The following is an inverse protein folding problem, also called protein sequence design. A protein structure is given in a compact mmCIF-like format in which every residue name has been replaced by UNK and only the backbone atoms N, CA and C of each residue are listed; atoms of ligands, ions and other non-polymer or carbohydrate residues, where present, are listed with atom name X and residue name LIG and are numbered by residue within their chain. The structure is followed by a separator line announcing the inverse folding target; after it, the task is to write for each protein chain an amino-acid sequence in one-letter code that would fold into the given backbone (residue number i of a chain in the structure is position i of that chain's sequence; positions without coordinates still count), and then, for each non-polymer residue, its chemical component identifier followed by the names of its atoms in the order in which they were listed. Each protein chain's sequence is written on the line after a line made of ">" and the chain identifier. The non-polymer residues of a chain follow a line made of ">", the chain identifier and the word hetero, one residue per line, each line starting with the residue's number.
data_IF_380046719729
#
_entry.id   IF_380046719729
#
_cell.length_a   1.000
_cell.length_b   1.000
_cell.length_c   1.000
_cell.angle_alpha   90.00
_cell.angle_beta   90.00
_cell.angle_gamma   90.00
#
_symmetry.space_group_name_H-M   'P 1'
#
loop_
_entity.id
_entity.type
_entity.pdbx_description
1 polymer ?
#
# COMPACT_ATOMS: atom_id res chain seq x y z
N UNK A 1 31.66 16.72 5.08
CA UNK A 1 29.68 16.46 5.76
C UNK A 1 30.00 17.23 6.87
N UNK A 2 28.48 17.13 7.00
CA UNK A 2 27.66 18.42 8.33
C UNK A 2 26.96 17.30 8.78
N UNK A 3 27.33 15.59 9.40
CA UNK A 3 26.64 14.93 9.64
C UNK A 3 27.35 14.49 11.39
N UNK A 4 26.57 13.69 12.36
CA UNK A 4 27.01 13.11 13.45
C UNK A 4 28.37 12.54 13.27
N UNK A 5 29.61 12.69 13.76
CA UNK A 5 30.95 11.65 13.43
C UNK A 5 30.18 10.12 13.15
N UNK A 6 31.17 9.09 13.11
CA UNK A 6 31.07 8.00 13.10
C UNK A 6 30.72 7.36 14.23
N UNK A 7 30.37 5.94 14.75
CA UNK A 7 30.20 5.53 16.05
C UNK A 7 32.35 4.81 16.07
N UNK A 8 32.54 4.17 16.93
CA UNK A 8 33.70 4.01 16.59
C UNK A 8 34.07 2.23 16.10
N UNK A 9 32.78 1.67 16.30
CA UNK A 9 33.02 0.38 15.41
C UNK A 9 32.47 0.88 14.04
N UNK A 10 31.90 2.19 13.30
CA UNK A 10 31.25 1.92 12.12
C UNK A 10 33.05 2.57 11.44
N UNK A 11 33.55 3.50 12.62
CA UNK A 11 34.83 4.19 11.79
C UNK A 11 35.97 2.71 11.54
N UNK A 12 36.17 1.66 12.79
CA UNK A 12 37.30 0.74 12.86
C UNK A 12 36.60 0.17 11.35
N UNK A 13 35.42 -0.11 11.28
CA UNK A 13 35.33 -0.89 9.57
C UNK A 13 35.86 0.29 8.62
N UNK A 14 35.43 1.73 8.49
CA UNK A 14 35.98 2.63 7.95
C UNK A 14 37.47 2.61 7.53
N UNK A 15 38.39 2.06 8.63
CA UNK A 15 39.74 1.87 8.51
C UNK A 15 40.17 0.66 7.85
N UNK A 16 39.87 -0.42 8.05
CA UNK A 16 39.98 -1.62 7.29
C UNK A 16 39.47 -1.69 6.04
N UNK A 17 38.45 -0.58 5.12
CA UNK A 17 38.26 -0.71 3.82
C UNK A 17 38.39 0.51 3.78
N UNK A 18 40.06 0.98 3.76
CA UNK A 18 40.44 1.93 2.67
C UNK A 18 41.36 1.38 1.30
N UNK A 19 40.45 1.74 0.52
CA UNK A 19 40.80 1.64 -0.85
C UNK A 19 39.33 0.64 -1.78
N UNK A 20 38.49 0.54 -0.82
CA UNK A 20 37.25 -0.29 -1.42
C UNK A 20 35.71 0.55 -0.94
N UNK A 21 34.77 0.49 -1.28
CA UNK A 21 33.29 1.21 -1.43
C UNK A 21 32.92 1.36 -0.15
N UNK A 22 32.04 2.73 -0.12
CA UNK A 22 31.04 3.30 0.99
C UNK A 22 29.60 3.72 0.31
N UNK A 23 28.96 3.24 1.25
CA UNK A 23 27.68 4.90 0.83
C UNK A 23 26.97 4.77 2.18
N UNK A 24 26.31 5.84 2.26
CA UNK A 24 25.41 6.58 2.92
C UNK A 24 24.23 6.32 3.11
N UNK A 25 22.79 5.55 4.01
CA UNK A 25 21.93 5.14 3.79
C UNK A 25 20.63 6.13 3.99
N UNK A 26 21.16 7.08 4.54
CA UNK A 26 20.46 8.71 4.60
C UNK A 26 21.05 9.50 3.20
N UNK A 27 20.31 10.68 3.26
CA UNK A 27 20.64 11.83 2.43
C UNK A 27 22.08 12.58 3.10
N UNK A 28 22.87 13.16 2.21
CA UNK A 28 24.46 13.39 2.78
C UNK A 28 24.50 14.63 2.24
N UNK A 29 23.97 15.67 2.93
CA UNK A 29 24.71 17.01 3.42
C UNK A 29 26.05 17.04 3.88
N UNK A 30 26.62 18.28 2.92
CA UNK A 30 27.99 18.75 2.50
C UNK A 30 27.90 20.07 2.42
N UNK A 31 29.22 20.86 2.59
CA UNK A 31 29.43 22.08 2.17
C UNK A 31 30.85 22.46 1.35
N UNK A 32 30.43 23.35 0.41
CA UNK A 32 31.88 23.37 -0.59
C UNK A 32 32.93 24.19 0.78
N UNK A 33 32.72 25.01 1.52
CA UNK A 33 33.26 25.18 2.93
C UNK A 33 33.95 24.60 3.70
N UNK A 34 34.96 24.11 3.71
CA UNK A 34 35.91 23.46 4.94
C UNK A 34 35.50 23.74 6.17
N UNK A 35 36.07 25.12 6.42
CA UNK A 35 35.54 25.66 7.65
C UNK A 35 34.33 25.13 8.46
N UNK A 36 33.14 25.17 8.11
CA UNK A 36 31.98 24.89 8.34
C UNK A 36 32.15 23.41 8.77
N UNK A 37 31.77 22.41 7.47
CA UNK A 37 32.30 20.94 7.72
C UNK A 37 33.57 20.48 8.35
N UNK A 38 34.15 21.50 8.97
CA UNK A 38 35.40 21.11 10.06
C UNK A 38 34.88 21.77 11.58
N UNK A 39 33.50 22.40 11.69
CA UNK A 39 33.41 22.98 12.94
C UNK A 39 32.58 22.04 13.30
N UNK A 40 31.62 20.70 12.44
CA UNK A 40 30.92 19.60 12.70
C UNK A 40 31.54 18.74 13.44
N UNK A 41 32.77 18.40 12.61
CA UNK A 41 33.91 17.25 12.83
C UNK A 41 34.12 17.59 14.29
N UNK A 42 34.31 18.46 14.97
CA UNK A 42 35.19 19.20 15.61
C UNK A 42 33.76 19.35 17.13
N UNK A 43 32.79 19.49 16.93
CA UNK A 43 31.41 19.58 17.61
C UNK A 43 31.46 17.93 18.07
N UNK A 44 31.83 17.01 17.26
CA UNK A 44 31.68 15.50 16.97
C UNK A 44 32.27 15.03 17.57
N UNK A 45 33.57 15.26 17.45
CA UNK A 45 34.81 15.08 18.64
C UNK A 45 35.00 15.06 20.08
N UNK A 46 34.32 16.19 20.38
CA UNK A 46 33.79 15.96 21.94
C UNK A 46 33.13 15.19 22.29
N UNK A 47 32.20 13.88 22.00
CA UNK A 47 31.53 13.11 22.24
C UNK A 47 32.11 11.69 22.42
N UNK A 48 31.79 10.89 23.68
CA UNK A 48 32.74 10.14 23.60
C UNK A 48 32.61 8.85 23.01
N UNK A 49 31.09 8.97 22.29
CA UNK A 49 30.60 8.09 21.71
C UNK A 49 30.92 8.11 20.20
N UNK A 50 31.44 9.06 19.82
CA UNK A 50 31.27 9.24 18.10
C UNK A 50 33.04 9.80 17.85
N UNK A 51 33.39 9.58 16.58
CA UNK A 51 34.60 9.66 15.84
C UNK A 51 34.56 11.11 15.20
N UNK A 52 35.16 12.11 15.38
CA UNK A 52 35.06 13.41 14.69
C UNK A 52 36.00 13.13 13.47
N UNK A 53 34.71 13.44 12.20
CA UNK A 53 35.24 12.76 10.63
C UNK A 53 34.99 14.02 10.38
N UNK A 54 36.29 14.47 8.51
CA UNK A 54 36.18 15.33 8.02
C UNK A 54 36.05 14.82 6.80
N UNK A 55 34.94 14.35 6.23
CA UNK A 55 34.99 13.77 4.80
C UNK A 55 35.15 14.78 3.88
N UNK A 56 36.56 14.76 2.95
CA UNK A 56 36.76 15.68 1.97
C UNK A 56 36.20 14.79 0.21
N UNK A 57 35.43 15.41 -0.34
CA UNK A 57 34.86 14.44 -1.27
C UNK A 57 35.17 14.92 -2.47
N UNK A 58 35.98 14.10 -3.58
CA UNK A 58 35.80 14.56 -4.65
C UNK A 58 35.01 14.00 -5.58
N UNK A 59 34.98 15.45 -6.95
CA UNK A 59 33.76 15.21 -7.80
C UNK A 59 34.49 15.55 -9.23
N UNK A 60 34.79 14.50 -9.71
CA UNK A 60 34.78 15.08 -11.30
C UNK A 60 33.72 15.66 -12.19
N UNK A 61 34.24 16.29 -12.63
CA UNK A 61 33.04 17.63 -13.27
C UNK A 61 33.27 16.95 -14.72
N UNK A 62 33.57 15.85 -14.95
CA UNK A 62 33.36 15.12 -16.45
C UNK A 62 31.68 14.20 -16.03
N UNK A 63 31.46 13.54 -15.07
CA UNK A 63 30.12 13.63 -14.43
C UNK A 63 28.56 14.00 -14.89
N UNK A 64 27.67 12.80 -15.53
CA UNK A 64 26.11 13.61 -16.24
C UNK A 64 25.43 13.21 -15.61
N UNK A 65 26.25 12.34 -14.88
CA UNK A 65 24.93 11.75 -13.31
C UNK A 65 25.16 13.27 -12.27
N UNK A 66 24.14 13.52 -11.86
CA UNK A 66 23.76 14.33 -10.84
C UNK A 66 22.88 13.69 -9.70
N UNK A 67 24.03 12.56 -9.06
CA UNK A 67 23.83 12.67 -7.60
C UNK A 67 23.49 13.54 -6.79
N UNK A 68 23.60 14.60 -6.70
CA UNK A 68 23.86 15.49 -5.78
C UNK A 68 22.92 16.80 -6.46
N UNK A 69 22.70 17.65 -5.81
CA UNK A 69 22.17 18.91 -5.65
C UNK A 69 23.14 20.63 -5.43
N UNK A 70 23.21 21.63 -5.57
CA UNK A 70 23.44 22.29 -4.88
C UNK A 70 22.47 23.37 -4.30
N UNK A 71 22.23 23.43 -3.48
CA UNK A 71 21.47 24.21 -2.68
C UNK A 71 22.15 25.39 -2.34
N UNK A 72 22.03 26.54 -3.17
CA UNK A 72 22.31 27.89 -3.05
C UNK A 72 21.50 28.82 -1.64
N UNK A 73 20.93 29.83 -1.56
CA UNK A 73 20.16 30.92 -0.95
C UNK A 73 19.49 30.24 -0.06
N UNK A 74 18.89 28.82 0.34
CA UNK A 74 18.67 28.28 1.14
C UNK A 74 19.27 27.33 1.81
N UNK A 75 20.42 27.56 2.37
CA UNK A 75 21.33 27.24 3.11
C UNK A 75 20.94 27.64 4.27
N UNK A 76 21.50 26.67 5.27
CA UNK A 76 21.52 27.00 6.84
C UNK A 76 22.11 28.47 7.32
N UNK A 77 23.35 28.50 6.36
CA UNK A 77 24.70 29.89 6.56
C UNK A 77 24.27 30.80 5.73
N UNK A 78 23.76 31.89 5.57
CA UNK A 78 23.71 32.87 4.12
C UNK A 78 24.48 33.19 3.62
N UNK A 79 26.13 32.72 3.18
CA UNK A 79 26.70 32.96 2.64
C UNK A 79 27.23 31.60 2.25
N UNK A 80 26.74 30.69 2.54
CA UNK A 80 27.19 29.06 1.89
C UNK A 80 26.22 28.42 0.81
N UNK A 81 27.37 28.02 0.20
CA UNK A 81 26.53 26.51 -0.75
C UNK A 81 26.71 25.40 -0.22
N UNK A 82 25.59 24.53 0.30
CA UNK A 82 25.24 23.11 0.29
C UNK A 82 24.88 22.32 -0.69
N UNK A 83 25.69 21.36 -0.18
CA UNK A 83 25.74 20.15 -1.34
C UNK A 83 25.08 19.18 -0.98
N UNK A 84 24.08 18.44 -1.43
CA UNK A 84 23.09 17.67 -1.19
C UNK A 84 23.17 16.01 -2.14
N UNK A 85 23.71 14.96 -1.59
CA UNK A 85 23.66 13.32 -2.60
C UNK A 85 22.66 13.05 -1.77
N UNK A 86 22.08 12.50 -3.08
CA UNK A 86 20.79 11.10 -3.09
C UNK A 86 21.25 9.80 -2.12
N UNK A 87 20.42 9.02 -1.75
CA UNK A 87 20.74 8.18 -0.89
C UNK A 87 21.27 6.95 -1.64
N UNK A 88 22.49 6.19 -0.87
CA UNK A 88 22.84 4.89 -1.94
C UNK A 88 23.74 5.46 -2.63
N UNK A 89 24.17 7.01 -2.75
CA UNK A 89 25.59 7.11 -3.22
C UNK A 89 26.81 6.79 -2.93
N UNK A 90 27.63 5.90 -3.78
CA UNK A 90 28.54 5.58 -3.24
C UNK A 90 30.29 6.35 -3.93
N UNK A 91 30.56 5.86 -2.89
CA UNK A 91 32.50 6.76 -2.70
C UNK A 91 33.12 5.24 -2.68
N UNK A 92 34.80 5.79 -2.96
CA UNK A 92 35.76 4.71 -2.95
C UNK A 92 36.45 5.84 -2.14
N UNK A 93 37.32 4.87 -0.99
CA UNK A 93 37.65 5.95 0.40
C UNK A 93 39.10 5.32 0.01
N UNK A 94 40.41 6.98 -0.07
CA UNK A 94 41.17 6.69 -0.48
C UNK A 94 42.37 6.81 0.63
N UNK A 95 42.03 7.46 1.79
CA UNK A 95 43.21 7.95 2.82
C UNK A 95 42.41 8.38 4.41
N UNK A 96 42.90 7.99 5.87
CA UNK A 96 42.48 8.61 6.23
C UNK A 96 43.57 9.09 7.10
N UNK A 97 43.62 10.78 7.85
CA UNK A 97 44.41 11.19 8.04
C UNK A 97 44.07 12.20 9.38
N UNK A 98 44.87 12.00 10.80
CA UNK A 98 44.82 12.95 11.61
C UNK A 98 44.96 14.46 11.56
N UNK A 99 43.99 15.38 11.83
CA UNK A 99 44.01 16.62 11.22
C UNK A 99 43.60 17.13 12.79
N UNK A 100 44.21 18.04 13.11
CA UNK A 100 43.64 19.59 14.35
C UNK A 100 44.67 19.40 15.50
N UNK A 101 44.74 20.16 16.35
CA UNK A 101 45.43 20.58 17.63
C UNK A 101 44.77 19.95 18.72
N UNK A 102 43.30 19.68 18.91
CA UNK A 102 42.71 19.41 20.13
C UNK A 102 42.25 17.43 19.96
N UNK A 103 40.94 17.22 20.51
CA UNK A 103 40.51 16.08 20.04
C UNK A 103 40.58 14.97 18.85
N UNK A 104 41.08 14.22 18.53
CA UNK A 104 41.72 13.36 17.62
C UNK A 104 40.50 13.61 16.09
N UNK A 105 40.64 14.64 14.83
CA UNK A 105 39.54 14.16 14.42
C UNK A 105 40.19 13.81 12.85
N UNK A 106 39.82 12.99 12.06
CA UNK A 106 40.11 12.27 10.64
C UNK A 106 39.56 12.81 9.66
N UNK A 107 40.40 12.87 8.65
CA UNK A 107 40.42 13.67 7.89
C UNK A 107 39.97 12.40 6.51
N UNK A 108 38.60 12.27 6.12
CA UNK A 108 38.50 11.15 4.84
C UNK A 108 38.62 11.62 3.56
N UNK A 109 39.43 10.78 2.63
CA UNK A 109 39.39 11.33 1.32
C UNK A 109 38.67 10.58 0.83
N UNK A 110 37.25 10.94 0.10
CA UNK A 110 36.58 9.96 -1.02
C UNK A 110 36.13 10.26 -2.20
N UNK A 111 36.39 9.74 -3.41
CA UNK A 111 35.69 10.02 -4.57
C UNK A 111 34.37 9.39 -5.07
N UNK A 112 33.76 10.06 -5.48
CA UNK A 112 32.56 9.79 -5.92
C UNK A 112 32.66 8.74 -6.93
N UNK A 113 32.49 7.71 -7.13
CA UNK A 113 32.48 6.54 -8.27
C UNK A 113 32.11 6.73 -8.75
N UNK A 114 32.13 5.99 -10.28
CA UNK A 114 31.50 5.79 -11.49
C UNK A 114 31.05 4.51 -11.66
N UNK A 115 29.58 4.45 -12.59
CA UNK A 115 29.34 2.66 -12.90
C UNK A 115 30.96 1.94 -13.71
N UNK A 116 32.06 2.92 -14.18
CA UNK A 116 32.45 2.66 -15.03
C UNK A 116 34.02 1.12 -13.66
N UNK A 117 33.72 1.60 -12.39
CA UNK A 117 34.64 1.12 -11.37
C UNK A 117 34.54 0.03 -11.25
N UNK A 118 35.37 -0.89 -11.53
CA UNK A 118 35.55 -2.51 -11.87
C UNK A 118 35.15 -2.90 -9.98
N UNK A 119 35.24 -2.34 -8.98
CA UNK A 119 34.46 -2.87 -8.20
C UNK A 119 32.83 -3.09 -7.67
N UNK A 120 32.76 -1.97 -8.27
CA UNK A 120 31.18 -1.70 -8.21
C UNK A 120 30.25 -2.28 -9.32
N UNK A 121 31.14 -2.33 -10.32
CA UNK A 121 30.96 -3.31 -11.48
C UNK A 121 30.38 -5.05 -10.97
N UNK A 122 31.26 -5.64 -10.19
CA UNK A 122 31.46 -6.87 -9.95
C UNK A 122 30.59 -7.38 -8.96
N UNK A 123 30.41 -6.06 -7.97
CA UNK A 123 28.97 -5.73 -7.22
C UNK A 123 27.83 -6.01 -7.80
N UNK A 124 27.64 -5.02 -9.03
CA UNK A 124 26.04 -4.95 -8.94
C UNK A 124 26.18 -6.24 -10.07
N UNK A 125 26.94 -6.60 -10.83
CA UNK A 125 27.27 -7.79 -11.64
C UNK A 125 27.10 -9.04 -10.68
N UNK A 126 27.28 -9.79 -9.55
CA UNK A 126 26.94 -10.40 -8.48
C UNK A 126 25.63 -9.93 -8.18
N UNK A 127 24.75 -8.97 -7.98
CA UNK A 127 23.61 -8.88 -7.66
C UNK A 127 22.70 -9.03 -8.74
N UNK A 128 23.61 -8.92 -9.90
CA UNK A 128 22.51 -9.00 -10.86
C UNK A 128 22.65 -10.41 -10.97
N UNK A 129 23.78 -11.39 -10.32
CA UNK A 129 23.50 -12.39 -11.21
C UNK A 129 23.06 -13.51 -9.88
N UNK A 130 23.12 -12.74 -8.92
CA UNK A 130 22.11 -13.32 -7.60
C UNK A 130 20.33 -13.56 -8.21
N UNK A 131 20.29 -12.27 -8.98
CA UNK A 131 18.75 -12.09 -9.50
C UNK A 131 18.81 -12.66 -10.64
N UNK A 132 19.42 -13.23 -11.81
CA UNK A 132 19.58 -13.64 -12.83
C UNK A 132 19.67 -15.28 -12.79
N UNK A 133 19.80 -16.17 -12.26
CA UNK A 133 19.79 -17.38 -12.15
C UNK A 133 18.19 -18.07 -12.40
N UNK A 134 17.22 -17.54 -12.12
CA UNK A 134 16.15 -18.13 -11.87
C UNK A 134 14.76 -17.42 -12.47
N UNK A 135 14.42 -16.35 -12.56
CA UNK A 135 13.90 -15.46 -13.59
C UNK A 135 12.84 -15.29 -12.16
N UNK A 136 13.06 -15.31 -10.48
CA UNK A 136 12.69 -15.39 -9.24
C UNK A 136 12.15 -13.62 -9.21
N UNK A 137 13.95 -13.15 -9.36
CA UNK A 137 13.72 -11.60 -8.66
C UNK A 137 13.15 -10.85 -9.93
N UNK A 138 13.21 -11.45 -10.82
CA UNK A 138 12.48 -9.92 -11.83
C UNK A 138 10.45 -10.29 -11.45
N UNK A 139 10.39 -11.49 -11.48
CA UNK A 139 8.77 -11.88 -11.03
C UNK A 139 8.74 -11.47 -9.88
N UNK A 140 9.20 -11.40 -8.66
CA UNK A 140 9.12 -10.50 -7.15
C UNK A 140 9.45 -9.21 -8.04
N UNK A 141 10.05 -8.17 -8.54
CA UNK A 141 10.25 -6.74 -8.76
C UNK A 141 9.03 -6.66 -9.39
N UNK A 142 8.35 -7.27 -10.65
CA UNK A 142 7.15 -6.95 -11.29
C UNK A 142 5.90 -6.95 -10.37
N UNK A 143 5.57 -7.96 -9.02
CA UNK A 143 4.76 -8.20 -8.06
C UNK A 143 4.69 -6.91 -7.40
N UNK A 144 5.97 -6.23 -6.95
CA UNK A 144 6.23 -5.35 -5.91
C UNK A 144 5.97 -4.03 -6.88
N UNK A 145 6.06 -3.86 -8.35
CA UNK A 145 5.61 -2.66 -8.98
C UNK A 145 3.94 -2.63 -9.13
N UNK A 146 3.37 -3.72 -9.14
CA UNK A 146 1.94 -3.68 -9.15
C UNK A 146 1.54 -3.29 -7.58
N UNK A 147 1.96 -3.50 -6.70
CA UNK A 147 1.76 -3.29 -5.28
C UNK A 147 2.02 -1.89 -5.10
N UNK A 148 2.93 -1.14 -6.01
CA UNK A 148 3.67 0.26 -5.46
C UNK A 148 2.24 0.91 -6.74
N UNK A 149 1.33 0.52 -7.23
CA UNK A 149 0.23 1.17 -8.26
C UNK A 149 1.41 1.31 -10.02
N UNK A 150 2.28 0.72 -9.89
CA UNK A 150 3.11 0.49 -11.61
C UNK A 150 2.82 -0.23 -12.08
N UNK A 151 1.74 -1.10 -12.45
CA UNK A 151 0.97 -1.69 -13.51
C UNK A 151 2.02 -1.99 -14.72
N UNK A 152 2.25 -0.40 -15.45
CA UNK A 152 2.28 -0.77 -16.78
C UNK A 152 4.14 -1.31 -16.53
N UNK A 153 4.72 -0.73 -16.09
CA UNK A 153 5.80 -1.13 -15.96
C UNK A 153 6.03 -2.88 -15.51
N UNK A 154 5.39 -2.75 -14.45
CA UNK A 154 5.45 -4.75 -14.45
C UNK A 154 4.87 -5.32 -15.60
N UNK A 155 3.97 -4.80 -16.55
CA UNK A 155 3.25 -5.25 -17.33
C UNK A 155 4.99 -5.77 -18.68
N UNK A 156 5.47 -4.71 -18.54
CA UNK A 156 7.21 -4.55 -19.88
C UNK A 156 7.91 -5.71 -19.40
N UNK A 157 7.96 -6.16 -17.96
CA UNK A 157 8.63 -6.91 -17.32
C UNK A 157 8.51 -8.24 -17.68
N UNK A 158 6.97 -8.34 -17.12
CA UNK A 158 6.21 -9.89 -17.50
C UNK A 158 5.87 -10.29 -18.58
N UNK A 159 6.36 -9.11 -19.82
CA UNK A 159 6.03 -9.00 -21.39
C UNK A 159 7.45 -10.16 -21.77
N UNK A 160 8.44 -9.15 -21.10
CA UNK A 160 9.69 -9.81 -21.23
C UNK A 160 9.87 -10.91 -20.85
N UNK A 161 9.61 -11.17 -19.65
CA UNK A 161 9.69 -12.32 -18.85
C UNK A 161 9.36 -13.69 -19.81
N UNK A 162 8.03 -13.36 -20.27
CA UNK A 162 7.25 -14.23 -20.88
C UNK A 162 7.73 -14.83 -22.53
N UNK A 163 8.69 -13.78 -23.05
CA UNK A 163 8.83 -13.99 -24.39
C UNK A 163 10.17 -14.92 -24.25
N UNK A 164 11.38 -14.94 -23.49
CA UNK A 164 12.56 -15.27 -22.61
C UNK A 164 12.37 -16.52 -22.14
N UNK A 165 11.09 -17.20 -21.60
CA UNK A 165 11.14 -18.55 -20.55
C UNK A 165 10.51 -19.40 -21.86
N UNK A 166 10.91 -20.70 -21.70
CA UNK A 166 10.72 -21.80 -22.00
C UNK A 166 10.05 -23.20 -21.23
N UNK A 167 10.46 -22.70 -19.84
CA UNK A 167 9.52 -23.47 -18.85
C UNK A 167 8.37 -23.35 -18.58
N UNK A 168 7.17 -24.53 -18.86
CA UNK A 168 5.94 -24.34 -18.60
C UNK A 168 5.59 -23.62 -17.31
N UNK A 169 6.36 -24.33 -15.88
CA UNK A 169 6.34 -23.25 -14.81
C UNK A 169 6.39 -22.19 -14.45
N UNK A 170 7.17 -21.70 -14.74
CA UNK A 170 7.51 -20.08 -15.30
C UNK A 170 6.54 -19.20 -16.29
N UNK A 171 6.09 -20.08 -17.02
CA UNK A 171 5.19 -19.57 -18.19
C UNK A 171 4.03 -19.10 -17.08
N UNK A 172 3.56 -20.56 -16.54
CA UNK A 172 2.22 -20.48 -15.83
C UNK A 172 2.38 -19.21 -14.69
N UNK A 173 3.39 -19.46 -13.52
CA UNK A 173 3.48 -17.70 -13.23
C UNK A 173 3.70 -16.56 -13.64
N UNK A 174 4.12 -16.72 -14.61
CA UNK A 174 4.07 -15.13 -14.94
C UNK A 174 2.62 -14.75 -16.00
N UNK A 175 1.85 -15.72 -16.66
CA UNK A 175 0.70 -15.69 -16.77
C UNK A 175 -0.23 -15.64 -15.80
N UNK A 176 -0.18 -16.03 -14.61
CA UNK A 176 -0.99 -15.11 -13.16
C UNK A 176 -0.58 -13.88 -13.00
N UNK A 177 0.42 -13.67 -13.05
CA UNK A 177 0.72 -12.13 -12.76
C UNK A 177 0.14 -11.24 -14.15
N UNK A 178 0.22 -11.45 -15.37
CA UNK A 178 -0.56 -10.86 -16.39
C UNK A 178 -1.99 -10.63 -16.27
N UNK A 179 -2.53 -11.44 -15.48
CA UNK A 179 -4.16 -11.69 -15.34
C UNK A 179 -4.50 -10.79 -14.33
N UNK A 180 -3.52 -11.05 -13.11
CA UNK A 180 -4.05 -9.86 -12.06
C UNK A 180 -3.63 -8.36 -12.72
N UNK A 181 -3.15 -8.09 -13.57
CA UNK A 181 -3.09 -6.44 -13.97
C UNK A 181 -4.03 -6.59 -14.96
N UNK A 182 -4.38 -7.32 -15.72
CA UNK A 182 -5.75 -7.51 -16.55
C UNK A 182 -6.91 -6.91 -15.78
N UNK A 183 -7.20 -7.99 -14.66
CA UNK A 183 -8.23 -7.64 -14.07
C UNK A 183 -8.24 -6.79 -13.07
N UNK A 184 -7.16 -6.03 -12.59
CA UNK A 184 -7.39 -4.54 -12.03
C UNK A 184 -7.66 -3.45 -13.03
N UNK A 185 -7.38 -3.83 -14.36
CA UNK A 185 -7.67 -2.65 -15.74
C UNK A 185 -9.26 -2.80 -15.98
N UNK A 186 -9.94 -4.09 -15.67
CA UNK A 186 -11.32 -4.35 -16.01
C UNK A 186 -11.30 -4.73 -17.61
N UNK A 187 -9.97 -5.72 -17.84
CA UNK A 187 -10.26 -6.83 -18.65
C UNK A 187 -10.42 -7.73 -18.42
N UNK A 188 -11.64 -8.67 -18.19
CA UNK A 188 -12.35 -9.54 -17.62
C UNK A 188 -11.66 -10.73 -18.59
N UNK A 189 -12.02 -10.51 -19.88
CA UNK A 189 -11.97 -12.13 -20.50
C UNK A 189 -10.48 -11.98 -20.69
N UNK A 190 -9.56 -10.72 -20.99
CA UNK A 190 -8.64 -11.23 -21.04
C UNK A 190 -7.63 -11.78 -19.94
N UNK A 191 -8.10 -11.67 -18.41
CA UNK A 191 -7.65 -12.18 -17.40
C UNK A 191 -8.30 -13.41 -17.24
N UNK A 192 -9.09 -13.73 -17.96
CA UNK A 192 -9.76 -15.12 -17.45
C UNK A 192 -8.78 -16.48 -18.40
N UNK A 193 -8.29 -15.94 -19.90
CA UNK A 193 -7.31 -16.68 -20.58
C UNK A 193 -6.47 -16.47 -19.90
N UNK A 194 -5.55 -15.97 -19.39
CA UNK A 194 -4.53 -15.68 -18.78
C UNK A 194 -4.47 -16.47 -17.32
N UNK A 195 -5.37 -16.81 -16.77
CA UNK A 195 -5.51 -17.52 -15.71
C UNK A 195 -5.86 -18.46 -15.87
N UNK A 196 -6.67 -19.27 -16.76
CA UNK A 196 -6.58 -20.54 -16.96
C UNK A 196 -5.65 -21.58 -17.82
N UNK A 197 -4.66 -20.65 -18.88
CA UNK A 197 -3.49 -20.66 -19.16
C UNK A 197 -2.66 -21.17 -18.24
N UNK A 198 -2.71 -20.01 -16.84
CA UNK A 198 -1.56 -20.06 -15.62
C UNK A 198 -2.19 -21.85 -15.16
N UNK A 199 -3.24 -22.03 -14.93
CA UNK A 199 -3.93 -22.87 -13.95
C UNK A 199 -3.52 -24.76 -14.89
N UNK A 200 -3.85 -24.17 -16.68
CA UNK A 200 -3.58 -25.43 -17.41
C UNK A 200 -2.33 -26.05 -16.73
N UNK A 201 -0.74 -25.14 -17.10
CA UNK A 201 0.42 -24.75 -17.02
C UNK A 201 0.41 -25.70 -15.75
N UNK A 202 0.49 -24.82 -14.35
CA UNK A 202 0.73 -25.29 -12.97
C UNK A 202 0.20 -26.85 -12.49
N UNK A 203 -0.68 -26.69 -12.89
CA UNK A 203 -1.72 -28.32 -12.58
C UNK A 203 -1.04 -29.66 -13.21
N UNK A 204 0.44 -29.27 -14.04
CA UNK A 204 1.25 -30.11 -14.87
C UNK A 204 1.88 -30.38 -13.69
N UNK A 205 2.76 -29.30 -12.97
CA UNK A 205 3.78 -29.30 -12.17
C UNK A 205 3.39 -29.36 -10.82
N UNK A 206 2.68 -29.16 -9.93
CA UNK A 206 2.05 -28.95 -8.87
C UNK A 206 1.12 -29.58 -8.54
N UNK A 207 1.36 -30.90 -7.19
CA UNK A 207 0.21 -31.37 -6.40
C UNK A 207 -0.92 -30.55 -6.55
N UNK A 208 -1.62 -30.94 -6.75
CA UNK A 208 -3.55 -31.02 -6.87
C UNK A 208 -3.90 -29.90 -5.45
N UNK A 209 -3.53 -30.09 -4.36
CA UNK A 209 -3.48 -29.82 -3.04
C UNK A 209 -2.66 -28.14 -3.13
N UNK A 210 -1.65 -28.01 -3.72
CA UNK A 210 -0.97 -26.68 -3.61
C UNK A 210 -1.59 -25.64 -3.78
N UNK A 211 -1.44 -24.63 -2.60
CA UNK A 211 -1.83 -23.50 -2.39
C UNK A 211 -1.91 -22.55 -3.61
N UNK A 212 -1.05 -22.26 -4.55
CA UNK A 212 -0.77 -21.48 -5.77
C UNK A 212 -2.38 -21.97 -6.46
N UNK A 213 -2.55 -23.32 -6.69
CA UNK A 213 -3.79 -23.35 -7.51
C UNK A 213 -4.82 -23.13 -6.71
N UNK A 214 -5.19 -23.01 -4.98
CA UNK A 214 -5.93 -22.43 -4.68
C UNK A 214 -6.62 -21.01 -5.02
N UNK A 215 -5.14 -20.39 -5.30
CA UNK A 215 -5.04 -18.73 -5.41
C UNK A 215 -5.69 -18.34 -6.67
N UNK A 216 -5.20 -19.18 -7.34
CA UNK A 216 -5.87 -19.39 -9.12
C UNK A 216 -7.24 -19.53 -9.01
N UNK A 217 -7.56 -20.51 -8.86
CA UNK A 217 -9.05 -21.06 -8.60
C UNK A 217 -9.91 -19.43 -7.69
N UNK A 218 -9.34 -19.11 -7.11
CA UNK A 218 -10.16 -18.00 -6.60
C UNK A 218 -10.29 -16.71 -7.48
N UNK A 219 -8.89 -16.71 -7.92
CA UNK A 219 -8.87 -14.84 -9.18
C UNK A 219 -9.84 -15.57 -10.15
N UNK A 220 -10.22 -16.77 -10.51
CA UNK A 220 -10.69 -17.11 -11.91
C UNK A 220 -12.10 -16.52 -11.20
N UNK A 221 -12.21 -17.12 -9.98
CA UNK A 221 -13.61 -17.44 -9.46
C UNK A 221 -14.19 -15.30 -9.45
N UNK A 222 -12.93 -14.72 -8.59
CA UNK A 222 -13.27 -13.28 -8.59
C UNK A 222 -13.86 -12.46 -10.07
N UNK A 223 -13.08 -12.96 -11.18
CA UNK A 223 -13.23 -12.72 -12.44
C UNK A 223 -14.57 -12.45 -12.78
N UNK A 224 -15.25 -14.00 -12.48
CA UNK A 224 -16.49 -14.40 -12.92
C UNK A 224 -17.36 -13.79 -12.01
N UNK A 225 -16.97 -13.92 -10.49
CA UNK A 225 -18.09 -12.36 -9.78
C UNK A 225 -18.33 -11.39 -10.08
N UNK A 226 -17.06 -11.17 -11.01
CA UNK A 226 -16.64 -9.37 -11.55
C UNK A 226 -17.61 -8.92 -12.85
N UNK A 227 -17.79 -10.42 -13.53
CA UNK A 227 -18.69 -10.13 -14.92
C UNK A 227 -20.30 -10.62 -14.57
N UNK A 228 -20.48 -10.65 -13.15
CA UNK A 228 -21.70 -11.33 -12.70
C UNK A 228 -22.14 -13.04 -12.94
N UNK A 229 -20.97 -13.45 -13.46
CA UNK A 229 -21.58 -15.01 -13.65
C UNK A 229 -20.98 -16.16 -11.77
N UNK A 230 -21.93 -15.54 -11.20
CA UNK A 230 -22.54 -16.27 -9.98
C UNK A 230 -22.26 -17.41 -9.71
N UNK A 231 -22.61 -18.45 -10.64
CA UNK A 231 -22.21 -19.89 -10.82
C UNK A 231 -21.11 -20.33 -10.82
N UNK A 232 -20.60 -19.59 -12.15
CA UNK A 232 -19.04 -20.25 -12.39
C UNK A 232 -18.56 -19.46 -11.51
N UNK A 233 -18.52 -18.62 -10.60
CA UNK A 233 -17.87 -17.90 -9.57
C UNK A 233 -17.63 -18.61 -8.12
N UNK A 234 -19.19 -19.14 -7.95
CA UNK A 234 -19.34 -19.95 -7.08
C UNK A 234 -18.49 -21.35 -7.21
N UNK A 235 -18.07 -21.88 -8.29
CA UNK A 235 -17.67 -23.21 -8.74
C UNK A 235 -16.34 -23.06 -8.40
N UNK A 236 -15.82 -21.96 -9.01
CA UNK A 236 -14.13 -21.21 -8.89
C UNK A 236 -13.45 -21.57 -7.25
N UNK A 237 -14.26 -20.40 -6.65
CA UNK A 237 -14.31 -20.41 -5.30
C UNK A 237 -14.40 -22.19 -4.46
N UNK A 238 -15.34 -22.91 -4.62
CA UNK A 238 -15.42 -23.77 -4.01
C UNK A 238 -14.07 -24.45 -4.32
N UNK A 239 -13.75 -24.80 -5.69
CA UNK A 239 -12.59 -25.26 -5.83
C UNK A 239 -11.36 -25.10 -4.99
N UNK A 240 -11.36 -23.57 -4.86
CA UNK A 240 -10.26 -22.90 -3.93
C UNK A 240 -10.26 -23.51 -2.66
N UNK A 241 -11.30 -23.34 -2.11
CA UNK A 241 -11.80 -23.38 -0.59
C UNK A 241 -11.36 -25.16 -0.43
N UNK A 242 -11.75 -25.89 -1.35
CA UNK A 242 -11.65 -27.68 -0.90
C UNK A 242 -10.20 -27.45 -0.46
N UNK A 243 -9.39 -26.92 -1.83
CA UNK A 243 -7.69 -27.17 -1.62
C UNK A 243 -7.31 -26.79 -0.23
N UNK A 244 -7.64 -25.31 0.50
CA UNK A 244 -7.49 -24.53 1.13
C UNK A 244 -8.19 -25.84 2.57
N UNK A 245 -8.92 -26.21 2.69
CA UNK A 245 -9.28 -27.20 3.60
C UNK A 245 -8.84 -28.36 3.86
N UNK A 246 -8.16 -29.15 2.67
CA UNK A 246 -6.95 -30.06 2.58
C UNK A 246 -5.91 -29.69 3.30
N UNK A 247 -5.29 -28.49 3.01
CA UNK A 247 -3.91 -27.75 3.29
C UNK A 247 -3.66 -26.96 4.73
N UNK A 248 -4.76 -27.05 4.70
CA UNK A 248 -4.54 -25.59 5.89
C UNK A 248 -4.85 -26.06 7.17
N UNK A 249 -5.10 -25.54 8.32
CA UNK A 249 -5.55 -25.31 9.79
C UNK A 249 -7.21 -25.11 9.52
N UNK A 250 -7.89 -25.66 10.43
CA UNK A 250 -9.07 -25.66 10.60
C UNK A 250 -9.65 -23.95 10.69
N UNK A 251 -8.90 -23.12 11.54
CA UNK A 251 -8.72 -21.85 12.18
C UNK A 251 -7.83 -20.69 11.47
N UNK A 252 -7.51 -21.41 9.77
CA UNK A 252 -6.35 -20.73 8.72
C UNK A 252 -6.90 -19.12 8.51
N UNK A 253 -6.52 -17.92 8.59
CA UNK A 253 -7.59 -16.91 7.91
C UNK A 253 -7.50 -16.85 6.45
N UNK A 254 -6.95 -17.64 5.66
CA UNK A 254 -7.48 -17.24 4.60
C UNK A 254 -8.75 -18.67 3.98
N UNK A 255 -9.40 -19.52 4.82
CA UNK A 255 -10.30 -20.29 4.94
C UNK A 255 -11.32 -19.14 5.32
N UNK A 256 -11.40 -17.72 5.87
CA UNK A 256 -12.23 -17.12 6.03
C UNK A 256 -12.51 -16.22 5.34
N UNK A 257 -11.02 -15.81 4.30
CA UNK A 257 -11.27 -15.22 3.33
C UNK A 257 -12.16 -15.70 2.26
N UNK A 258 -11.83 -17.30 1.86
CA UNK A 258 -12.64 -17.72 0.68
C UNK A 258 -14.53 -18.14 1.35
N UNK A 259 -14.48 -18.46 2.17
CA UNK A 259 -15.42 -18.26 2.90
C UNK A 259 -16.54 -16.58 2.67
N UNK A 260 -16.04 -15.82 3.43
CA UNK A 260 -16.14 -14.69 3.10
C UNK A 260 -16.58 -14.26 1.78
N UNK A 261 -15.62 -14.53 0.18
CA UNK A 261 -15.68 -14.49 -0.97
C UNK A 261 -17.38 -15.03 -1.25
N UNK A 262 -17.36 -16.28 -0.90
CA UNK A 262 -18.46 -17.09 -1.44
C UNK A 262 -19.80 -16.69 -0.39
N UNK A 263 -19.56 -16.02 0.51
CA UNK A 263 -20.88 -15.47 1.12
C UNK A 263 -20.78 -13.86 0.32
N UNK A 264 -20.21 -13.70 0.07
CA UNK A 264 -20.50 -12.50 -0.48
C UNK A 264 -20.99 -12.61 -2.09
N UNK A 265 -20.71 -13.39 -2.80
CA UNK A 265 -20.85 -14.19 -4.13
C UNK A 265 -22.66 -14.86 -3.90
N UNK A 266 -23.34 -15.21 -2.33
CA UNK A 266 -24.37 -15.57 -2.54
C UNK A 266 -25.25 -14.18 -2.24
N UNK A 267 -24.76 -13.09 -1.46
CA UNK A 267 -25.47 -12.23 -0.93
C UNK A 267 -25.61 -11.68 -2.45
N UNK A 268 -24.79 -11.63 -3.31
CA UNK A 268 -25.35 -10.40 -4.79
C UNK A 268 -26.13 -11.42 -5.67
N UNK A 269 -26.13 -12.82 -5.37
CA UNK A 269 -27.16 -13.42 -5.99
C UNK A 269 -29.07 -13.56 -5.43
N UNK A 270 -28.42 -12.70 -4.19
CA UNK A 270 -29.71 -12.50 -3.32
C UNK A 270 -30.21 -13.63 -2.37
N UNK A 271 -29.76 -14.61 -2.19
CA UNK A 271 -29.71 -16.16 -1.43
C UNK A 271 -28.83 -15.90 -0.29
N UNK A 272 -29.85 -14.77 0.60
CA UNK A 272 -29.13 -14.38 1.93
C UNK A 272 -28.92 -15.32 2.79
N UNK A 273 -30.04 -16.49 3.06
CA UNK A 273 -29.59 -17.29 4.53
C UNK A 273 -28.42 -18.27 4.09
N UNK A 274 -27.72 -18.31 2.59
CA UNK A 274 -26.62 -18.88 2.54
C UNK A 274 -25.25 -17.98 2.57
N UNK A 275 -25.41 -16.67 2.33
CA UNK A 275 -24.93 -15.71 2.63
C UNK A 275 -24.31 -15.19 4.39
N UNK A 276 -25.30 -15.54 4.67
CA UNK A 276 -25.06 -15.52 6.21
C UNK A 276 -24.44 -16.72 6.93
N UNK A 277 -24.66 -17.99 6.13
CA UNK A 277 -24.46 -19.06 6.24
C UNK A 277 -22.53 -18.75 6.26
N UNK A 278 -22.32 -18.28 5.62
CA UNK A 278 -20.65 -18.60 4.56
C UNK A 278 -19.59 -17.52 5.36
N UNK A 279 -20.85 -16.18 5.72
CA UNK A 279 -20.26 -15.23 6.73
C UNK A 279 -19.76 -14.94 8.06
N UNK A 280 -21.28 -16.28 8.83
CA UNK A 280 -20.79 -16.89 9.66
C UNK A 280 -19.75 -17.97 9.86
N UNK A 281 -19.14 -18.84 8.94
CA UNK A 281 -18.00 -19.27 9.04
C UNK A 281 -17.23 -18.57 8.85
N UNK A 282 -16.94 -17.62 8.37
CA UNK A 282 -15.55 -16.51 7.74
C UNK A 282 -15.69 -15.84 9.36
N UNK A 283 -16.54 -15.16 10.28
CA UNK A 283 -16.43 -14.35 11.44
C UNK A 283 -15.68 -15.67 12.62
N UNK A 284 -16.45 -16.73 12.34
CA UNK A 284 -16.38 -17.64 13.39
C UNK A 284 -15.12 -17.98 13.63
N UNK A 285 -13.65 -18.10 12.59
CA UNK A 285 -12.31 -18.06 12.29
C UNK A 285 -12.13 -17.45 12.60
N UNK A 286 -12.42 -15.81 12.59
CA UNK A 286 -11.83 -14.94 12.34
C UNK A 286 -12.03 -14.68 14.42
N UNK A 287 -13.00 -14.75 15.10
CA UNK A 287 -12.97 -15.04 16.50
C UNK A 287 -11.96 -15.70 17.17
N UNK A 288 -11.95 -16.59 16.48
CA UNK A 288 -10.94 -17.67 17.05
C UNK A 288 -9.21 -17.28 17.05
N UNK A 289 -8.85 -16.93 15.48
CA UNK A 289 -7.83 -16.30 15.14
C UNK A 289 -7.14 -14.94 15.85
N UNK A 290 -8.17 -13.68 15.54
CA UNK A 290 -7.78 -11.98 16.24
C UNK A 290 -8.58 -11.92 17.30
N UNK A 291 -7.53 -10.56 18.17
CA UNK A 291 -8.23 -10.25 19.27
C UNK A 291 -9.46 -9.52 18.66
N UNK A 292 -10.55 -9.42 19.52
CA UNK A 292 -11.70 -8.78 19.94
C UNK A 292 -11.91 -7.60 19.17
N UNK A 293 -10.56 -6.43 19.64
CA UNK A 293 -11.26 -5.24 18.58
C UNK A 293 -10.49 -5.49 17.19
N UNK A 294 -10.00 -6.60 16.33
CA UNK A 294 -9.37 -6.16 15.13
C UNK A 294 -10.55 -6.21 14.16
N UNK A 295 -9.81 -5.14 13.89
CA UNK A 295 -10.83 -4.68 12.41
C UNK A 295 -11.22 -5.39 11.05
N UNK A 296 -10.84 -6.64 10.81
CA UNK A 296 -11.44 -7.44 10.35
C UNK A 296 -12.79 -7.83 10.94
N UNK A 297 -12.85 -8.16 12.05
CA UNK A 297 -14.07 -8.63 12.79
C UNK A 297 -15.07 -7.66 12.40
N UNK A 298 -15.03 -5.85 12.22
CA UNK A 298 -15.82 -5.15 12.23
C UNK A 298 -16.12 -4.96 10.58
N UNK A 299 -15.29 -5.39 9.56
CA UNK A 299 -16.15 -5.66 8.51
C UNK A 299 -16.90 -6.99 7.89
N UNK A 300 -16.31 -7.99 8.84
CA UNK A 300 -17.54 -9.33 9.05
C UNK A 300 -18.64 -9.02 9.58
N UNK A 301 -18.32 -8.45 10.71
CA UNK A 301 -20.06 -7.81 11.57
C UNK A 301 -20.88 -6.89 10.25
N UNK A 302 -19.89 -6.27 9.69
CA UNK A 302 -20.95 -4.77 8.52
C UNK A 302 -21.56 -5.80 7.67
N UNK A 303 -20.31 -6.90 6.70
CA UNK A 303 -20.75 -8.15 5.78
C UNK A 303 -21.94 -8.78 6.33
N UNK A 304 -22.68 -8.80 7.70
CA UNK A 304 -23.35 -9.63 8.06
C UNK A 304 -24.88 -8.69 8.21
N UNK A 305 -24.32 -7.67 9.23
CA UNK A 305 -25.35 -6.27 9.24
C UNK A 305 -26.22 -5.72 7.87
N UNK A 306 -25.38 -5.92 6.88
CA UNK A 306 -25.97 -5.33 5.52
C UNK A 306 -26.72 -6.73 5.17
N UNK A 307 -26.47 -8.05 5.37
CA UNK A 307 -27.30 -9.08 4.59
C UNK A 307 -28.77 -9.23 5.62
N UNK A 308 -28.81 -8.62 6.64
CA UNK A 308 -29.72 -8.68 7.44
C UNK A 308 -30.54 -7.21 6.87
N UNK A 309 -29.90 -5.96 6.36
CA UNK A 309 -30.78 -4.84 6.28
C UNK A 309 -31.40 -4.93 4.71
N UNK A 310 -30.71 -6.54 4.05
CA UNK A 310 -31.08 -6.27 2.76
C UNK A 310 -32.54 -7.26 3.17
N UNK A 311 -32.69 -8.90 4.11
CA UNK A 311 -33.79 -9.10 4.62
C UNK A 311 -34.90 -8.33 5.16
N UNK A 312 -34.50 -6.61 5.49
CA UNK A 312 -35.67 -6.45 6.10
C UNK A 312 -35.78 -6.41 7.48
N UNK A 313 -34.51 -7.25 7.89
CA UNK A 313 -34.58 -7.41 10.02
C UNK A 313 -33.86 -6.76 10.01
N UNK A 314 -34.04 -5.49 10.26
CA UNK A 314 -33.61 -4.02 10.79
C UNK A 314 -33.01 -3.92 12.19
N UNK A 315 -33.69 -4.69 13.20
CA UNK A 315 -33.40 -4.94 14.62
C UNK A 315 -31.91 -5.71 14.62
N UNK A 316 -32.12 -6.70 13.80
CA UNK A 316 -30.74 -7.47 13.45
C UNK A 316 -29.51 -6.86 12.66
N UNK A 317 -29.81 -5.89 11.83
CA UNK A 317 -29.27 -5.71 11.10
C UNK A 317 -28.01 -3.87 12.04
N UNK A 318 -28.79 -3.29 12.57
CA UNK A 318 -28.24 -2.69 13.81
C UNK A 318 -27.90 -3.29 14.91
N UNK A 319 -28.35 -4.41 15.55
CA UNK A 319 -26.87 -5.83 16.29
C UNK A 319 -25.29 -5.41 16.16
N UNK A 320 -25.37 -5.79 14.70
CA UNK A 320 -24.45 -6.44 13.78
C UNK A 320 -23.29 -4.97 13.25
N UNK A 321 -23.89 -3.64 13.07
CA UNK A 321 -23.74 -2.33 12.28
C UNK A 321 -22.94 -2.38 13.75
N UNK A 322 -23.81 -2.24 14.71
CA UNK A 322 -23.52 -1.69 16.03
C UNK A 322 -22.29 -2.63 16.88
N UNK A 323 -22.34 -3.73 16.70
CA UNK A 323 -20.74 -4.55 16.71
C UNK A 323 -19.64 -4.05 16.31
N UNK A 324 -19.92 -4.02 15.01
CA UNK A 324 -18.63 -3.03 13.92
C UNK A 324 -18.41 -1.84 14.08
N UNK A 325 -19.42 -0.95 14.59
CA UNK A 325 -19.15 0.41 14.63
C UNK A 325 -18.48 0.68 16.25
N UNK A 326 -18.37 -0.21 17.73
CA UNK A 326 -18.01 -0.90 18.19
C UNK A 326 -16.40 -0.73 18.89
N UNK A 327 -16.12 -1.94 17.37
CA UNK A 327 -14.52 -2.04 17.10
C UNK A 327 -13.88 -1.00 16.65
N UNK A 328 -14.56 -0.58 15.12
CA UNK A 328 -14.15 0.74 14.40
C UNK A 328 -13.61 2.04 15.36
N UNK A 329 -14.80 1.96 16.67
CA UNK A 329 -14.26 3.06 17.73
C UNK A 329 -13.61 2.91 18.73
N UNK A 330 -12.60 1.50 18.81
CA UNK A 330 -11.58 1.51 19.82
C UNK A 330 -10.22 1.29 19.12
N UNK A 331 -10.41 1.35 17.89
CA UNK A 331 -9.45 0.76 16.78
C UNK A 331 -8.95 1.95 16.36
N UNK A 332 -9.55 2.83 15.67
CA UNK A 332 -9.71 3.59 14.57
C UNK A 332 -9.35 5.28 15.13
N UNK A 333 -8.89 6.21 14.62
CA UNK A 333 -9.18 7.48 14.62
C UNK A 333 -10.73 8.05 14.66
N UNK A 334 -10.59 9.13 15.28
CA UNK A 334 -12.68 9.87 15.43
C UNK A 334 -12.88 10.10 13.85
N UNK A 335 -11.88 10.56 13.19
CA UNK A 335 -12.17 11.04 11.98
C UNK A 335 -11.92 9.87 10.73
N UNK A 336 -11.84 8.95 11.15
CA UNK A 336 -11.74 8.03 10.13
C UNK A 336 -12.76 7.52 8.88
N UNK A 337 -12.44 7.33 7.61
CA UNK A 337 -13.53 7.21 6.78
C UNK A 337 -14.50 6.33 7.03
N UNK A 338 -14.01 5.02 7.74
CA UNK A 338 -14.97 3.66 8.08
C UNK A 338 -15.48 4.16 9.05
N UNK A 339 -15.54 4.81 9.93
CA UNK A 339 -16.69 5.20 11.30
C UNK A 339 -17.26 6.03 10.38
N UNK A 340 -17.03 6.99 9.26
CA UNK A 340 -18.11 7.08 8.71
C UNK A 340 -19.22 6.60 7.82
N UNK A 341 -18.52 5.38 7.18
CA UNK A 341 -19.41 4.16 6.34
C UNK A 341 -20.22 4.04 7.13
N UNK A 342 -20.12 3.11 8.80
CA UNK A 342 -20.76 2.45 9.93
C UNK A 342 -21.89 3.33 10.45
N UNK A 343 -21.72 4.49 10.66
CA UNK A 343 -22.66 5.23 10.96
C UNK A 343 -23.61 5.73 9.61
N UNK A 344 -23.02 6.20 8.65
CA UNK A 344 -24.27 6.04 7.12
C UNK A 344 -24.98 4.41 7.16
N UNK A 345 -24.53 3.19 7.11
CA UNK A 345 -25.13 2.08 7.35
C UNK A 345 -25.87 2.44 8.14
N UNK A 346 -25.95 2.68 9.61
CA UNK A 346 -26.71 2.37 10.88
C UNK A 346 -28.01 3.74 10.57
N UNK A 347 -27.46 4.88 9.99
CA UNK A 347 -28.60 6.02 9.47
C UNK A 347 -29.45 5.76 8.10
N UNK A 348 -29.01 4.85 7.42
CA UNK A 348 -29.78 4.41 6.07
C UNK A 348 -30.46 3.54 6.86
N UNK A 349 -30.77 2.00 7.85
CA UNK A 349 -31.28 1.67 8.51
C UNK A 349 -32.42 1.63 9.09
N UNK A 350 -32.03 3.31 10.08
CA UNK A 350 -32.96 4.14 10.84
C UNK A 350 -34.16 4.87 9.81
N UNK A 351 -33.54 5.14 8.57
CA UNK A 351 -34.46 5.84 7.37
C UNK A 351 -35.43 4.82 6.69
N UNK A 352 -34.81 3.99 6.73
CA UNK A 352 -35.32 2.23 5.86
C UNK A 352 -36.82 1.68 6.82
N UNK A 353 -36.71 2.33 8.44
CA UNK A 353 -37.43 1.67 9.16
C UNK A 353 -38.26 2.70 9.65
N UNK A 354 -38.30 4.02 8.89
CA UNK A 354 -38.66 5.31 9.27
C UNK A 354 -38.44 5.89 10.14
N UNK A 355 -37.49 5.79 11.47
CA UNK A 355 -36.99 6.52 12.12
C UNK A 355 -35.82 7.60 12.04
N UNK A 356 -36.63 8.63 11.62
CA UNK A 356 -36.32 9.58 10.45
C UNK A 356 -34.91 10.57 11.65
N UNK A 357 -35.37 10.94 12.66
CA UNK A 357 -34.98 11.30 13.83
C UNK A 357 -33.18 10.85 14.10
N UNK A 358 -33.35 9.49 14.17
CA UNK A 358 -32.04 8.88 14.48
C UNK A 358 -31.15 8.58 13.25
N UNK A 359 -32.51 8.82 11.82
CA UNK A 359 -31.57 8.16 11.02
C UNK A 359 -30.72 9.85 10.56
N UNK A 360 -31.11 11.17 10.93
CA UNK A 360 -30.43 12.06 11.09
C UNK A 360 -28.96 12.28 11.89
N UNK A 361 -29.71 11.93 13.28
CA UNK A 361 -28.59 11.85 13.86
C UNK A 361 -27.03 10.77 13.49
N UNK A 362 -27.27 9.80 12.76
CA UNK A 362 -26.03 9.02 12.33
C UNK A 362 -25.63 9.55 10.73
N UNK A 363 -26.50 9.93 10.25
CA UNK A 363 -25.72 10.99 8.74
C UNK A 363 -25.38 11.89 9.44
N UNK A 364 -25.68 12.67 10.54
CA UNK A 364 -24.95 13.85 10.86
C UNK A 364 -23.60 13.35 11.34
N UNK A 365 -23.44 12.33 12.02
CA UNK A 365 -21.90 11.92 12.34
C UNK A 365 -21.05 11.58 11.43
N UNK A 366 -21.94 10.77 10.34
CA UNK A 366 -21.11 10.40 9.19
C UNK A 366 -20.65 11.36 8.12
N UNK A 367 -21.65 12.97 7.95
CA UNK A 367 -21.42 13.74 7.22
C UNK A 367 -19.97 14.90 7.69
N UNK A 368 -19.73 14.26 9.14
CA UNK A 368 -19.13 15.36 10.19
C UNK A 368 -17.88 14.83 9.69
N UNK A 369 -17.88 13.75 10.13
CA UNK A 369 -16.30 12.93 9.65
C UNK A 369 -15.86 13.55 8.41
N UNK A 370 -16.75 12.94 7.15
CA UNK A 370 -16.63 13.01 5.82
C UNK A 370 -16.08 14.38 5.49
N UNK A 371 -16.56 15.75 6.35
CA UNK A 371 -16.04 17.10 6.32
C UNK A 371 -14.95 17.62 6.77
N UNK A 372 -14.38 16.70 7.77
CA UNK A 372 -12.99 17.02 8.37
C UNK A 372 -11.61 15.88 7.55
N UNK A 373 -12.50 14.73 7.33
CA UNK A 373 -11.13 13.59 6.48
C UNK A 373 -10.86 13.87 4.48
N UNK A 374 -12.22 14.66 4.34
CA UNK A 374 -12.27 14.97 2.58
C UNK A 374 -12.31 16.41 2.40
N UNK A 375 -11.77 16.38 0.84
CA UNK A 375 -11.54 18.05 0.09
C UNK A 375 -13.14 18.22 0.16
N UNK A 376 -13.50 19.74 -0.21
CA UNK A 376 -14.67 19.68 -0.47
C UNK A 376 -15.00 19.43 -1.44
N UNK A 377 -15.03 18.89 -2.51
CA UNK A 377 -15.58 18.47 -3.74
C UNK A 377 -15.51 17.02 -3.68
N UNK A 378 -15.40 16.42 -2.23
CA UNK A 378 -15.44 14.94 -2.33
C UNK A 378 -16.51 14.05 -2.53
N UNK A 379 -17.01 13.13 -3.65
CA UNK A 379 -17.94 12.19 -3.90
C UNK A 379 -18.88 12.20 -2.52
N UNK A 380 -18.18 11.48 -1.88
CA UNK A 380 -18.91 11.11 -0.65
C UNK A 380 -19.77 12.02 0.35
N UNK A 381 -19.15 13.53 0.04
CA UNK A 381 -20.13 14.39 0.94
C UNK A 381 -21.23 14.60 0.10
N UNK A 382 -20.80 14.56 -1.30
CA UNK A 382 -22.36 14.65 -2.19
C UNK A 382 -23.19 13.43 -1.66
N UNK A 383 -22.94 12.23 -1.76
CA UNK A 383 -23.80 11.37 -1.04
C UNK A 383 -24.19 11.33 0.43
N UNK A 384 -23.40 12.34 1.21
CA UNK A 384 -24.13 12.55 2.66
C UNK A 384 -25.31 13.50 2.65
N UNK A 385 -24.97 14.61 1.55
CA UNK A 385 -26.19 15.42 1.66
C UNK A 385 -27.32 14.94 1.25
N UNK A 386 -27.07 14.29 0.23
CA UNK A 386 -28.09 12.96 -0.67
C UNK A 386 -29.00 12.32 0.17
N UNK A 387 -28.19 11.72 1.17
CA UNK A 387 -29.26 10.43 2.42
C UNK A 387 -29.66 12.04 3.17
N UNK A 388 -29.05 12.51 3.80
CA UNK A 388 -29.50 13.77 4.65
C UNK A 388 -30.72 14.40 3.93
N UNK A 389 -30.53 14.72 2.67
CA UNK A 389 -31.93 15.40 1.76
C UNK A 389 -32.93 14.35 1.73
N UNK A 390 -32.64 13.35 1.64
CA UNK A 390 -34.11 12.13 1.27
C UNK A 390 -34.88 11.76 2.67
N UNK A 391 -34.60 11.98 4.16
CA UNK A 391 -34.75 11.89 4.81
C UNK A 391 -35.63 13.04 5.03
N UNK A 392 -35.04 14.33 4.93
CA UNK A 392 -35.75 15.60 5.05
C UNK A 392 -37.17 15.84 4.24
N UNK A 393 -37.10 14.70 2.83
CA UNK A 393 -38.01 14.83 1.80
C UNK A 393 -39.25 13.80 2.58
N UNK A 394 -38.48 12.68 3.40
CA UNK A 394 -39.28 11.80 3.41
C UNK A 394 -40.08 12.60 4.70
N UNK A 395 -39.43 13.31 5.29
CA UNK A 395 -40.12 13.70 6.94
C UNK A 395 -41.15 15.08 6.62
N UNK A 396 -41.14 15.34 5.27
CA UNK A 396 -42.02 16.76 4.66
C UNK A 396 -41.29 18.28 5.51
N UNK A 397 -39.75 17.87 5.79
CA UNK A 397 -39.07 19.24 6.28
C UNK A 397 -38.54 20.02 4.99
N UNK A 398 -39.59 20.53 4.18
CA UNK A 398 -38.96 20.84 3.02
C UNK A 398 -38.12 22.44 3.15
N UNK A 399 -38.14 23.54 4.68
CA UNK A 399 -37.25 24.10 4.32
C UNK A 399 -35.19 23.66 4.50
N UNK A 400 -35.63 22.87 5.38
CA UNK A 400 -34.34 21.56 5.75
C UNK A 400 -33.58 21.11 4.46
N UNK A 401 -34.79 20.57 3.79
CA UNK A 401 -34.61 20.05 2.18
C UNK A 401 -33.51 21.30 1.48
N UNK A 402 -34.42 22.50 1.77
CA UNK A 402 -34.11 23.19 0.31
C UNK A 402 -32.36 23.77 0.74
N UNK A 403 -32.26 24.11 2.03
CA UNK A 403 -30.85 24.75 2.62
C UNK A 403 -29.87 22.97 2.11
N UNK A 404 -30.10 21.85 1.87
CA UNK A 404 -29.17 20.73 1.87
C UNK A 404 -28.81 21.01 -0.04
N UNK A 405 -29.88 21.25 -0.67
CA UNK A 405 -30.03 21.35 -1.69
C UNK A 405 -28.97 22.50 -2.35
N UNK A 406 -28.78 23.90 -1.66
CA UNK A 406 -28.28 24.24 -1.66
C UNK A 406 -26.54 24.24 -1.61
N UNK A 407 -26.67 23.47 -0.41
CA UNK A 407 -25.04 22.81 0.06
C UNK A 407 -24.49 21.82 -1.33
N UNK A 408 -25.68 21.27 -1.52
CA UNK A 408 -25.39 20.37 -2.87
C UNK A 408 -25.19 20.98 -4.40
N UNK A 409 -25.61 22.58 -4.35
CA UNK A 409 -25.31 23.12 -5.33
C UNK A 409 -23.60 23.83 -5.32
N UNK A 410 -23.86 24.06 -4.22
CA UNK A 410 -22.17 25.35 -4.08
C UNK A 410 -21.05 24.21 -3.95
N UNK A 411 -21.42 22.67 -3.68
CA UNK A 411 -20.61 21.24 -3.81
C UNK A 411 -20.12 21.09 -5.68
N UNK A 412 -21.30 21.37 -6.19
CA UNK A 412 -21.32 21.28 -7.40
C UNK A 412 -20.18 22.31 -8.31
N UNK A 413 -20.43 23.52 -8.03
CA UNK A 413 -20.09 24.49 -8.32
C UNK A 413 -18.58 25.00 -8.03
N UNK A 414 -18.23 24.37 -7.42
CA UNK A 414 -16.50 24.35 -6.95
C UNK A 414 -15.76 22.90 -7.97
N UNK A 415 -16.63 22.13 -8.45
CA UNK A 415 -16.14 21.60 -9.50
C UNK A 415 -15.98 22.10 -10.96
N UNK A 416 -17.03 23.07 -11.06
CA UNK A 416 -16.87 24.07 -12.13
C UNK A 416 -16.10 24.55 -12.40
N UNK A 417 -15.68 25.34 -11.42
CA UNK A 417 -14.64 26.58 -11.21
C UNK A 417 -13.25 26.08 -10.79
N UNK A 418 -12.94 24.43 -10.53
CA UNK A 418 -11.66 23.80 -10.39
C UNK A 418 -11.34 23.53 -12.32
N UNK A 419 -12.06 22.94 -13.09
CA UNK A 419 -12.37 22.95 -14.35
C UNK A 419 -11.80 23.98 -15.06
N UNK A 420 -11.96 25.00 -15.29
CA UNK A 420 -11.77 26.02 -15.44
C UNK A 420 -10.69 26.77 -15.29
N UNK A 421 -9.52 26.74 -14.25
CA UNK A 421 -8.81 27.04 -13.27
C UNK A 421 -7.54 25.63 -14.35
N UNK A 422 -7.76 24.53 -14.55
CA UNK A 422 -7.10 23.73 -15.21
C UNK A 422 -7.03 23.62 -16.86
N UNK A 423 -7.43 24.70 -17.37
CA UNK A 423 -7.54 24.93 -18.80
C UNK A 423 -7.39 26.03 -19.26
#
# INVERSE_FOLDING_TARGET
>A
YRGQGLSHTDFDELKNTIGGLMSFNNFFSTSISRDVSFSYAESSANNPKLVGILFTIRVDPSQSTTPFVRVGNDSHFSEETEVLFSMHTVFRIHDIKVIGTGPPIYEVNITLTLDSDEELRTLTDHIRQENHVDGKGWTRLGQLLIELGQPDTAEKIYDTLLNQTSDDSDEGVISHQLGRIRYKQGLFQEAITLYTKSLMLLEKSLPANHPTLATLYSNVGSVYDSMGDYSKSLEYYGKALSIEQQSLPENHPDLATSYGNIGSVYYRKGDYPKSLEYYGKALSIQQQSLPENHPDLATSYNNIGLVYDSMGDYPKSLEYYGKALSIEQQSLPENHPDLATSYNNIGLVYHRKGDYPKSLEYYGKALSIRQQSLPENHPDLTTSYNNIGSVYHRNGDYPKLISIVNALFKLANVHYHQIIHTF
#
